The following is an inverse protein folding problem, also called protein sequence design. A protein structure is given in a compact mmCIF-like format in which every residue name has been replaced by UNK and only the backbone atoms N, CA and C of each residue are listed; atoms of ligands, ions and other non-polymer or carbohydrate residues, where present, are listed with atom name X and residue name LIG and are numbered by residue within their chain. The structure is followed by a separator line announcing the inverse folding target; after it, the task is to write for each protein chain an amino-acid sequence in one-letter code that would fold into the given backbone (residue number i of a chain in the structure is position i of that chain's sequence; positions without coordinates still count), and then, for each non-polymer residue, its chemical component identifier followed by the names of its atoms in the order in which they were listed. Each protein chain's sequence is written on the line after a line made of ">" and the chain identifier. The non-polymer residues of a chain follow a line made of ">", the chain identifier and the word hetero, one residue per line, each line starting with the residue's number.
data_IF_208076954060
#
_entry.id   IF_208076954060
#
_cell.length_a   1.000
_cell.length_b   1.000
_cell.length_c   1.000
_cell.angle_alpha   90.00
_cell.angle_beta   90.00
_cell.angle_gamma   90.00
#
_symmetry.space_group_name_H-M   'P 1'
#
loop_
_entity.id
_entity.type
_entity.pdbx_description
1 polymer ?
#
# COMPACT_ATOMS: atom_id res chain seq x y z
N UNK A 1 1.80 -7.64 -3.24
CA UNK A 1 0.51 -8.12 -2.96
C UNK A 1 0.22 -9.07 -3.46
N UNK A 2 -0.92 -9.40 -2.45
CA UNK A 2 -1.73 -10.54 -2.73
C UNK A 2 -2.95 -10.92 -2.60
N UNK A 3 -3.74 -9.79 -2.46
CA UNK A 3 -5.01 -9.74 -2.63
C UNK A 3 -5.54 -7.79 -3.46
N UNK A 4 -6.15 -7.44 -4.47
CA UNK A 4 -7.20 -6.52 -4.43
C UNK A 4 -8.08 -7.00 -4.81
N UNK A 5 -9.52 -5.65 -4.34
CA UNK A 5 -10.63 -6.02 -4.52
C UNK A 5 -11.48 -5.37 -4.62
N UNK A 6 -11.91 -4.50 -5.39
CA UNK A 6 -12.83 -3.03 -6.42
C UNK A 6 -13.89 -3.61 -7.12
N UNK A 7 -14.83 -3.06 -6.74
CA UNK A 7 -16.26 -3.32 -7.00
C UNK A 7 -16.61 -4.73 -7.08
N UNK A 8 -16.53 -5.53 -5.81
CA UNK A 8 -16.57 -6.79 -5.65
C UNK A 8 -15.81 -7.68 -7.26
N UNK A 9 -14.88 -7.30 -7.78
CA UNK A 9 -13.99 -7.85 -8.40
C UNK A 9 -13.06 -8.27 -7.79
N UNK A 10 -12.33 -9.24 -7.21
CA UNK A 10 -11.06 -10.18 -6.51
C UNK A 10 -10.11 -10.23 -7.95
N UNK A 11 -8.19 -9.72 -7.29
CA UNK A 11 -7.61 -10.34 -8.33
C UNK A 11 -5.97 -10.23 -7.65
N UNK A 12 -5.32 -11.16 -8.00
CA UNK A 12 -4.53 -11.28 -7.29
C UNK A 12 -3.21 -10.59 -8.36
N UNK A 13 -2.79 -9.45 -8.31
CA UNK A 13 -2.06 -8.65 -9.10
C UNK A 13 -0.69 -9.58 -8.80
N UNK A 14 -0.02 -9.80 -10.23
CA UNK A 14 1.55 -10.09 -10.25
C UNK A 14 2.61 -9.03 -9.22
N UNK A 15 3.99 -9.77 -8.68
CA UNK A 15 4.79 -8.95 -7.95
C UNK A 15 4.67 -7.57 -8.25
N UNK A 16 3.96 -7.11 -6.96
CA UNK A 16 3.60 -5.44 -6.47
C UNK A 16 3.81 -5.52 -5.20
N UNK A 17 5.27 -4.62 -5.27
CA UNK A 17 6.00 -4.61 -3.75
C UNK A 17 5.21 -3.38 -3.35
N UNK A 18 5.47 -2.60 -1.87
CA UNK A 18 5.72 -1.49 -1.37
C UNK A 18 6.69 -1.10 -0.34
N UNK A 19 7.25 -0.86 -0.57
CA UNK A 19 8.80 -0.41 0.25
C UNK A 19 8.49 0.80 0.92
N UNK A 20 8.85 0.58 2.41
CA UNK A 20 8.46 1.99 3.34
C UNK A 20 9.80 2.27 4.12
N UNK A 21 10.35 3.21 3.73
CA UNK A 21 11.70 3.54 4.41
C UNK A 21 11.93 4.73 5.97
N UNK A 22 12.30 4.69 6.57
CA UNK A 22 12.16 5.28 7.76
C UNK A 22 12.55 6.46 7.57
N UNK A 23 12.88 7.61 6.67
CA UNK A 23 12.91 8.92 6.64
C UNK A 23 11.57 9.34 5.73
N UNK A 24 10.49 8.76 5.80
CA UNK A 24 9.25 9.15 4.61
C UNK A 24 9.33 8.35 3.34
N UNK A 25 9.94 7.99 2.94
CA UNK A 25 10.40 7.45 1.38
C UNK A 25 9.60 6.48 1.28
N UNK A 26 8.39 6.60 0.10
CA UNK A 26 8.05 5.37 -0.23
C UNK A 26 8.71 4.60 -1.72
N UNK A 27 8.77 3.64 -1.71
CA UNK A 27 8.73 2.63 -3.48
C UNK A 27 7.95 2.16 -3.49
N UNK A 28 6.64 1.93 -4.43
CA UNK A 28 6.25 1.67 -5.27
C UNK A 28 6.84 0.44 -6.24
N UNK A 29 6.67 -0.83 -5.88
CA UNK A 29 7.05 -1.67 -7.78
C UNK A 29 5.89 -2.45 -8.19
N UNK A 30 5.84 -3.07 -9.27
CA UNK A 30 5.16 -3.94 -10.11
C UNK A 30 6.14 -4.32 -11.00
N UNK A 31 6.57 -5.33 -11.36
CA UNK A 31 7.08 -5.53 -12.17
C UNK A 31 8.78 -5.39 -12.64
N UNK A 32 8.96 -4.87 -13.60
CA UNK A 32 10.17 -3.87 -14.04
C UNK A 32 10.12 -2.32 -13.53
N UNK A 33 8.71 -1.88 -13.33
CA UNK A 33 8.28 -0.28 -12.64
C UNK A 33 8.73 -0.26 -11.38
N UNK A 34 9.22 0.78 -11.53
CA UNK A 34 9.22 1.68 -10.16
C UNK A 34 8.41 3.27 -10.36
N UNK A 35 8.13 3.47 -8.74
CA UNK A 35 7.38 4.97 -8.62
C UNK A 35 8.03 5.42 -7.25
N UNK A 36 8.58 6.65 -7.02
CA UNK A 36 8.95 7.01 -5.97
C UNK A 36 8.02 7.96 -5.42
N UNK A 37 7.97 8.06 -4.27
CA UNK A 37 6.83 9.06 -3.44
C UNK A 37 7.22 9.21 -1.80
N UNK A 38 6.44 9.80 -1.33
CA UNK A 38 6.36 9.72 0.37
C UNK A 38 5.09 9.26 1.03
N UNK A 39 5.48 8.94 1.91
CA UNK A 39 4.15 8.17 2.86
C UNK A 39 4.09 9.01 4.12
N UNK A 40 3.15 8.86 4.98
CA UNK A 40 3.14 9.06 6.35
C UNK A 40 2.07 7.62 7.33
N UNK A 41 2.15 8.44 8.41
CA UNK A 41 1.07 7.05 8.65
C UNK A 41 0.62 8.26 9.88
N UNK A 42 -0.75 8.35 10.31
CA UNK A 42 -1.14 9.33 11.39
C UNK A 42 -0.25 8.00 12.98
N UNK A 43 -0.63 9.14 13.96
CA UNK A 43 -0.53 8.81 15.07
C UNK A 43 -1.23 7.57 15.47
N UNK A 44 -2.28 7.54 15.09
CA UNK A 44 -3.22 6.32 15.87
C UNK A 44 -3.23 5.29 15.07
N UNK A 45 -2.55 5.04 14.03
CA UNK A 45 -2.16 4.19 12.90
C UNK A 45 -2.79 3.81 12.00
N UNK A 46 -3.92 4.13 12.19
CA UNK A 46 -5.29 4.45 11.52
C UNK A 46 -4.96 4.80 9.36
N UNK A 47 -4.90 5.58 9.60
CA UNK A 47 -4.43 6.33 8.41
C UNK A 47 -3.33 6.58 7.55
N UNK A 48 -3.09 5.51 6.61
CA UNK A 48 -1.77 5.61 5.52
C UNK A 48 -1.90 6.62 4.52
N UNK A 49 -1.06 7.77 4.66
CA UNK A 49 -0.84 8.86 3.05
C UNK A 49 0.42 8.15 2.47
N UNK A 50 -0.06 7.76 0.71
CA UNK A 50 0.52 7.76 0.23
C UNK A 50 0.63 8.89 -1.06
N UNK A 51 2.11 9.71 -1.23
CA UNK A 51 2.08 10.71 -1.83
C UNK A 51 3.11 10.14 -3.11
N UNK A 52 2.24 10.74 -4.49
CA UNK A 52 3.53 10.06 -5.27
C UNK A 52 3.13 11.50 -6.45
N UNK A 53 4.22 12.14 -7.17
CA UNK A 53 4.07 13.43 -7.56
C UNK A 53 3.02 14.27 -7.21
N UNK A 54 1.75 14.43 -7.87
CA UNK A 54 0.61 15.20 -7.59
C UNK A 54 -0.16 14.68 -6.77
N UNK A 55 -0.51 13.25 -7.21
CA UNK A 55 -1.48 12.63 -6.70
C UNK A 55 -0.89 12.02 -4.93
N UNK A 56 -2.20 12.20 -4.18
CA UNK A 56 -2.31 12.15 -2.56
C UNK A 56 -3.46 10.99 -2.48
N UNK A 57 -3.05 9.69 -2.23
CA UNK A 57 -4.34 8.57 -1.75
C UNK A 57 -3.43 8.79 -0.39
N UNK A 58 -5.18 8.04 0.10
CA UNK A 58 -5.24 8.08 1.62
C UNK A 58 -5.89 6.83 2.21
N UNK A 59 -5.33 6.06 2.97
CA UNK A 59 -5.61 4.00 3.20
C UNK A 59 -6.19 4.23 4.41
N UNK A 60 -6.97 3.94 4.75
CA UNK A 60 -7.85 3.02 6.01
C UNK A 60 -6.95 2.03 6.18
N UNK A 61 -6.49 1.77 7.68
CA UNK A 61 -5.84 0.97 7.87
C UNK A 61 -7.07 -0.30 8.63
N UNK A 62 -7.30 -1.06 7.80
CA UNK A 62 -8.28 -1.93 8.45
C UNK A 62 -7.55 -3.39 8.93
N UNK A 63 -6.36 -3.94 8.83
CA UNK A 63 -5.16 -4.93 9.27
C UNK A 63 -4.15 -4.38 9.56
N UNK A 64 -3.22 -4.44 10.32
CA UNK A 64 -1.97 -4.84 10.33
C UNK A 64 -1.26 -5.39 11.15
N UNK A 65 -0.11 -6.31 10.96
CA UNK A 65 0.16 -7.05 11.93
C UNK A 65 1.58 -7.43 11.54
N UNK A 66 2.33 -8.48 11.96
CA UNK A 66 4.22 -8.92 11.71
C UNK A 66 3.75 -9.54 9.94
N UNK A 67 2.70 -10.08 9.67
CA UNK A 67 3.01 -10.86 8.24
C UNK A 67 2.23 -10.21 7.31
N UNK A 68 1.58 -9.26 7.30
CA UNK A 68 -0.23 -9.19 6.88
C UNK A 68 -0.32 -7.35 6.55
N UNK A 69 -0.71 -6.82 5.84
CA UNK A 69 -1.41 -5.31 5.95
C UNK A 69 -2.76 -5.69 4.90
N UNK A 70 -3.73 -5.22 5.31
CA UNK A 70 -5.30 -4.92 4.88
C UNK A 70 -5.03 -2.91 4.63
N UNK A 71 -5.47 -2.38 3.80
CA UNK A 71 -5.30 -1.04 3.43
C UNK A 71 -6.82 -0.91 2.35
N UNK A 72 -7.66 -0.10 3.12
CA UNK A 72 -8.82 0.82 1.86
C UNK A 72 -8.79 1.83 1.52
N UNK A 73 -8.95 1.98 0.47
CA UNK A 73 -9.34 3.44 -0.40
C UNK A 73 -10.97 3.87 -1.54
N UNK A 74 -11.60 4.54 -1.59
CA UNK A 74 -12.34 5.02 -2.08
C UNK A 74 -11.97 5.21 -3.62
N UNK A 75 -10.09 4.79 -4.10
CA UNK A 75 -9.68 5.50 -5.25
C UNK A 75 -8.91 3.95 -5.53
N UNK A 76 -8.71 2.94 -4.70
CA UNK A 76 -7.96 1.98 -5.25
C UNK A 76 -9.06 0.45 -4.68
N UNK A 77 -10.08 0.89 -3.82
CA UNK A 77 -10.38 -0.27 -3.94
C UNK A 77 -9.76 -0.57 -2.32
N UNK A 78 -9.86 -2.16 -1.64
CA UNK A 78 -9.20 -2.62 -0.86
C UNK A 78 -7.45 -3.53 -1.34
N UNK A 79 -6.74 -3.32 -0.49
CA UNK A 79 -5.08 -3.78 -0.79
C UNK A 79 -5.14 -4.64 -0.39
N UNK A 80 -4.26 -6.02 -0.30
CA UNK A 80 -4.04 -6.85 1.02
C UNK A 80 -2.49 -7.11 0.47
N UNK A 81 -1.70 -7.03 1.31
CA UNK A 81 -0.28 -7.11 0.97
C UNK A 81 0.96 -8.20 2.42
N UNK A 82 1.59 -9.09 1.57
CA UNK A 82 1.83 -10.03 3.08
C UNK A 82 3.73 -9.15 2.82
N UNK A 83 3.80 -9.16 3.76
CA UNK A 83 5.55 -9.13 3.94
C UNK A 83 5.77 -10.24 3.31
N UNK A 84 7.16 -9.68 2.42
CA UNK A 84 8.55 -10.13 1.81
C UNK A 84 8.97 -10.20 3.43
N UNK A 85 9.85 -11.49 3.10
CA UNK A 85 10.78 -12.18 4.21
C UNK A 85 12.16 -11.57 3.49
N UNK A 86 13.31 -11.35 4.04
CA UNK A 86 14.79 -11.07 3.23
C UNK A 86 15.58 -12.13 3.03
#
# INVERSE_FOLDING_TARGET
>A
MIKETKNDITKTPGSTYQVFMKNGIFQGISGNKSRKGKWKLSNDNQELTIKICIISIKFSVDYFDAKRRITSSSETGTLEYEKVEE
#
